data_IF_736774236896
#
_entry.id   IF_736774236896
#
_cell.length_a   1.000
_cell.length_b   1.000
_cell.length_c   1.000
_cell.angle_alpha   90.00
_cell.angle_beta   90.00
_cell.angle_gamma   90.00
#
_symmetry.space_group_name_H-M   'P 1'
#
loop_
_entity.id
_entity.type
_entity.pdbx_description
1 polymer ?
#
# COMPACT_ATOMS: atom_id res chain seq x y z
N UNK A 1 -65.92 6.41 -10.17
CA UNK A 1 -65.07 6.83 -10.59
C UNK A 1 -63.39 6.57 -10.10
N UNK A 2 -62.98 5.70 -10.64
CA UNK A 2 -61.33 5.12 -10.37
C UNK A 2 -60.51 6.64 -10.47
N UNK A 3 -59.84 7.12 -9.10
CA UNK A 3 -58.92 8.14 -8.87
C UNK A 3 -57.81 7.58 -9.45
N UNK A 4 -56.99 8.01 -10.25
CA UNK A 4 -55.66 8.13 -10.99
C UNK A 4 -54.91 8.54 -10.17
N UNK A 5 -54.16 7.76 -9.60
CA UNK A 5 -53.09 8.20 -8.85
C UNK A 5 -52.09 8.85 -9.90
N UNK A 6 -51.49 10.28 -9.65
CA UNK A 6 -50.95 10.75 -10.40
C UNK A 6 -49.55 10.20 -10.08
N UNK A 7 -48.77 9.39 -10.57
CA UNK A 7 -47.54 9.29 -10.19
C UNK A 7 -46.54 10.60 -10.68
N UNK A 8 -45.89 10.89 -9.80
CA UNK A 8 -44.57 11.69 -9.75
C UNK A 8 -43.53 10.79 -10.26
N UNK A 9 -42.60 11.65 -11.10
CA UNK A 9 -41.31 11.14 -11.77
C UNK A 9 -40.20 11.08 -10.35
N UNK A 10 -40.42 11.59 -9.53
CA UNK A 10 -39.81 11.66 -7.98
C UNK A 10 -40.51 10.24 -7.36
N UNK A 11 -41.55 9.56 -7.12
CA UNK A 11 -42.06 8.65 -6.76
C UNK A 11 -41.61 7.03 -7.82
N UNK A 12 -41.34 7.35 -8.89
CA UNK A 12 -40.76 6.40 -9.59
C UNK A 12 -39.37 5.80 -9.60
N UNK A 13 -38.88 7.21 -9.82
CA UNK A 13 -37.40 7.12 -9.16
C UNK A 13 -36.80 6.69 -7.87
N UNK A 14 -37.96 6.53 -7.04
CA UNK A 14 -37.61 5.71 -5.77
C UNK A 14 -38.07 4.04 -5.55
N UNK A 15 -38.54 4.29 -6.43
CA UNK A 15 -38.89 2.22 -6.88
C UNK A 15 -37.69 1.78 -6.73
N UNK A 16 -37.38 0.34 -6.42
CA UNK A 16 -36.38 -0.13 -6.16
C UNK A 16 -36.12 -0.78 -7.56
N UNK A 17 -36.97 -0.89 -8.05
CA UNK A 17 -36.72 -1.62 -9.78
C UNK A 17 -35.53 -0.16 -10.67
N UNK A 18 -36.55 1.46 -10.22
CA UNK A 18 -35.74 2.36 -10.81
C UNK A 18 -34.39 2.74 -10.56
N UNK A 19 -34.32 2.26 -8.96
CA UNK A 19 -33.15 2.94 -8.34
C UNK A 19 -31.98 1.51 -8.81
N UNK A 20 -32.47 0.66 -9.14
CA UNK A 20 -31.11 -0.44 -9.78
C UNK A 20 -31.03 0.19 -11.17
N UNK A 21 -31.91 0.57 -11.99
CA UNK A 21 -31.44 0.95 -13.29
C UNK A 21 -30.88 2.13 -13.67
N UNK A 22 -30.36 3.19 -12.60
CA UNK A 22 -30.24 4.41 -12.02
C UNK A 22 -29.21 4.53 -11.74
N UNK A 23 -28.83 3.43 -11.09
CA UNK A 23 -27.40 3.14 -10.04
C UNK A 23 -26.13 3.19 -10.45
N UNK A 24 -25.36 3.89 -10.45
CA UNK A 24 -23.71 4.04 -11.32
C UNK A 24 -23.11 2.91 -10.93
N UNK A 25 -23.29 1.95 -9.64
CA UNK A 25 -23.24 0.81 -9.40
C UNK A 25 -24.14 -0.42 -9.93
N UNK A 26 -23.26 -1.21 -10.99
CA UNK A 26 -23.37 -2.36 -11.61
C UNK A 26 -23.79 -3.48 -10.99
N UNK A 27 -23.79 -4.34 -11.85
CA UNK A 27 -23.97 -5.95 -10.87
C UNK A 27 -22.58 -6.77 -11.13
N UNK A 28 -22.04 -6.85 -12.38
CA UNK A 28 -20.51 -6.76 -12.90
C UNK A 28 -19.84 -6.02 -11.13
N UNK A 29 -19.71 -4.64 -10.94
CA UNK A 29 -19.24 -3.57 -10.16
C UNK A 29 -19.33 -4.51 -8.36
N UNK A 30 -20.78 -4.95 -8.46
CA UNK A 30 -21.36 -5.63 -6.94
C UNK A 30 -20.45 -7.25 -6.89
N UNK A 31 -20.28 -7.79 -8.16
CA UNK A 31 -19.44 -8.88 -8.30
C UNK A 31 -17.80 -9.27 -8.17
N UNK A 32 -17.73 -7.57 -8.75
CA UNK A 32 -16.30 -7.03 -8.69
C UNK A 32 -15.09 -7.07 -7.17
N UNK A 33 -16.56 -6.41 -6.51
CA UNK A 33 -15.68 -5.97 -5.38
C UNK A 33 -16.09 -7.06 -4.32
N UNK A 34 -17.05 -7.84 -4.68
CA UNK A 34 -17.12 -8.85 -2.97
C UNK A 34 -16.10 -10.20 -3.88
N UNK A 35 -15.28 -10.21 -5.03
CA UNK A 35 -14.30 -10.89 -4.91
C UNK A 35 -13.13 -10.68 -4.02
N UNK A 36 -12.99 -12.19 -3.36
CA UNK A 36 -11.66 -12.27 -2.44
C UNK A 36 -10.53 -12.64 -2.66
N UNK A 37 -9.49 -12.13 -2.70
CA UNK A 37 -7.60 -12.24 -3.32
C UNK A 37 -7.83 -13.08 -2.61
N UNK A 38 -6.98 -14.40 -3.00
CA UNK A 38 -6.14 -15.61 -2.06
C UNK A 38 -4.96 -14.80 -1.53
N UNK A 39 -4.91 -15.44 -0.50
CA UNK A 39 -3.95 -15.01 0.25
C UNK A 39 -2.71 -16.17 0.41
N UNK A 40 -1.48 -15.72 0.84
CA UNK A 40 -0.48 -16.51 0.77
C UNK A 40 -0.75 -17.37 2.37
N UNK A 41 -0.34 -19.01 2.26
CA UNK A 41 -0.62 -19.73 3.28
C UNK A 41 0.04 -18.76 4.97
N UNK A 42 1.25 -18.15 4.91
CA UNK A 42 1.65 -17.73 6.16
C UNK A 42 0.86 -16.90 6.56
N UNK A 43 -0.18 -16.16 5.69
CA UNK A 43 -1.43 -15.42 6.80
C UNK A 43 -2.31 -15.60 7.40
N UNK A 44 -2.78 -17.44 7.38
CA UNK A 44 -4.02 -17.64 7.68
C UNK A 44 -3.30 -18.20 9.02
N UNK A 45 -1.88 -17.98 9.60
CA UNK A 45 -1.43 -17.75 11.00
C UNK A 45 -1.97 -16.38 11.81
N UNK A 46 -2.12 -16.37 12.89
CA UNK A 46 -2.80 -15.44 13.59
C UNK A 46 -1.57 -14.28 13.85
N UNK A 47 -0.38 -14.43 13.75
CA UNK A 47 0.84 -13.25 13.91
C UNK A 47 1.93 -13.95 12.61
N UNK A 48 2.90 -13.49 12.12
CA UNK A 48 3.60 -13.28 11.65
C UNK A 48 5.07 -12.60 11.68
N UNK A 49 5.93 -13.54 11.55
CA UNK A 49 7.45 -12.71 11.58
C UNK A 49 8.53 -12.95 10.53
N UNK A 50 9.67 -12.21 10.78
CA UNK A 50 10.63 -11.96 9.64
C UNK A 50 11.53 -12.72 10.29
N UNK A 51 11.92 -13.32 9.32
CA UNK A 51 13.48 -14.46 9.67
C UNK A 51 14.04 -14.36 8.33
N UNK A 52 15.65 -14.15 8.53
CA UNK A 52 16.38 -14.33 7.94
C UNK A 52 17.06 -15.10 7.03
N UNK A 53 16.82 -14.96 5.47
CA UNK A 53 16.91 -16.16 4.15
C UNK A 53 18.17 -16.00 3.88
N UNK A 54 19.44 -16.95 4.05
CA UNK A 54 20.74 -16.89 4.22
C UNK A 54 20.62 -17.28 2.54
N UNK A 55 20.18 -17.97 2.11
CA UNK A 55 19.73 -18.44 0.27
C UNK A 55 20.49 -17.82 -0.34
N UNK A 56 19.74 -16.56 -0.60
CA UNK A 56 19.97 -15.90 -1.43
C UNK A 56 21.41 -14.81 -1.45
N UNK A 57 22.01 -14.65 -2.14
CA UNK A 57 23.14 -13.70 -2.35
C UNK A 57 23.60 -12.57 -3.42
N UNK A 58 23.53 -11.39 -2.39
CA UNK A 58 23.25 -10.15 -3.26
C UNK A 58 25.11 -9.36 -3.02
N UNK A 59 25.48 -9.05 -4.15
CA UNK A 59 26.76 -8.22 -4.59
C UNK A 59 26.24 -6.75 -4.41
N UNK A 60 26.32 -6.02 -2.91
CA UNK A 60 25.99 -4.73 -3.51
C UNK A 60 27.71 -3.99 -4.02
N UNK A 61 26.99 -2.88 -4.55
CA UNK A 61 27.83 -1.59 -5.55
C UNK A 61 28.33 -1.43 -4.28
N UNK A 62 29.87 -0.41 -4.24
CA UNK A 62 30.57 0.13 -3.48
C UNK A 62 30.27 1.63 -3.53
N UNK A 63 29.68 1.87 -4.33
CA UNK A 63 28.59 3.23 -3.92
C UNK A 63 27.65 3.44 -3.98
N UNK A 64 26.70 2.57 -3.64
CA UNK A 64 25.54 1.84 -3.09
C UNK A 64 25.55 1.97 -1.92
N UNK A 65 26.68 1.65 -1.22
CA UNK A 65 27.05 0.80 -0.02
C UNK A 65 27.83 2.15 0.78
N UNK A 66 28.16 2.82 -0.29
CA UNK A 66 28.94 4.40 0.85
C UNK A 66 27.59 5.18 0.56
N UNK A 67 27.11 5.58 -0.08
CA UNK A 67 25.52 6.14 -0.35
C UNK A 67 23.99 5.56 0.49
N UNK A 68 23.95 4.31 0.90
CA UNK A 68 23.21 3.89 1.72
C UNK A 68 23.71 3.09 3.45
N UNK A 69 24.72 3.78 3.76
CA UNK A 69 25.21 2.78 5.02
C UNK A 69 24.32 1.96 5.67
N UNK A 70 23.25 2.19 6.32
CA UNK A 70 22.68 1.90 6.98
C UNK A 70 21.35 0.81 6.48
N UNK A 71 21.41 0.52 5.07
CA UNK A 71 20.35 -0.41 4.66
C UNK A 71 20.63 -1.17 3.60
N UNK A 72 22.09 -1.04 3.50
CA UNK A 72 22.65 -1.53 2.33
C UNK A 72 23.12 -3.00 2.54
N UNK A 73 23.43 -3.70 3.68
CA UNK A 73 23.83 -4.76 4.21
C UNK A 73 22.46 -5.67 5.18
N UNK A 74 21.19 -4.95 4.60
CA UNK A 74 19.95 -5.52 4.55
C UNK A 74 20.03 -7.06 4.04
N UNK A 75 19.39 -7.68 4.85
CA UNK A 75 19.23 -9.47 4.23
C UNK A 75 18.19 -9.76 3.65
N UNK A 76 17.76 -10.55 3.17
CA UNK A 76 16.77 -11.22 2.60
C UNK A 76 16.18 -11.39 3.63
N UNK A 77 14.69 -11.50 3.57
CA UNK A 77 13.86 -11.93 4.70
C UNK A 77 12.97 -13.06 4.64
N UNK A 78 12.28 -13.49 5.13
CA UNK A 78 11.19 -14.91 4.78
C UNK A 78 10.32 -14.40 5.65
N UNK A 79 8.92 -14.12 5.58
CA UNK A 79 7.54 -14.63 6.39
C UNK A 79 7.60 -15.74 7.21
N UNK A 80 7.20 -16.05 8.38
CA UNK A 80 7.26 -17.55 9.05
C UNK A 80 6.27 -16.65 9.89
N UNK A 81 5.15 -18.15 10.27
CA UNK A 81 3.71 -17.71 10.50
C UNK A 81 4.01 -18.69 12.00
N UNK A 82 3.01 -17.94 12.96
CA UNK A 82 3.32 -18.32 14.70
C UNK A 82 1.93 -18.12 14.72
N UNK A 83 1.63 -19.45 15.46
CA UNK A 83 0.16 -19.54 16.39
C UNK A 83 0.07 -19.00 17.99
N UNK A 84 1.39 -19.34 18.57
CA UNK A 84 1.25 -18.79 19.51
C UNK A 84 2.41 -18.25 20.12
N UNK A 85 2.89 -17.03 19.90
CA UNK A 85 4.06 -16.61 20.01
C UNK A 85 4.22 -15.92 21.72
N UNK A 86 5.58 -15.53 22.34
CA UNK A 86 5.56 -14.98 23.73
C UNK A 86 4.49 -13.86 23.64
N UNK A 87 4.08 -13.51 24.91
CA UNK A 87 3.14 -12.49 25.56
C UNK A 87 3.86 -11.33 25.12
N UNK A 88 4.83 -10.86 25.04
CA UNK A 88 5.91 -9.71 24.81
C UNK A 88 6.05 -9.35 23.31
N UNK A 89 5.70 -10.64 22.27
CA UNK A 89 5.67 -10.49 20.77
C UNK A 89 4.10 -9.81 20.59
N UNK A 90 3.12 -10.57 21.32
CA UNK A 90 1.74 -9.90 21.16
C UNK A 90 1.77 -9.33 21.19
N UNK A 91 1.86 -8.13 22.15
CA UNK A 91 2.23 -7.15 22.39
C UNK A 91 2.37 -6.14 21.69
N UNK A 92 4.13 -6.50 21.00
CA UNK A 92 4.29 -5.74 20.22
C UNK A 92 3.91 -5.53 18.48
N UNK A 93 3.08 -6.68 18.26
CA UNK A 93 2.56 -6.96 17.06
C UNK A 93 1.17 -6.81 16.71
N UNK A 94 0.64 -6.26 18.19
CA UNK A 94 -0.71 -5.35 18.16
C UNK A 94 -1.11 -4.01 18.55
N UNK A 95 0.22 -3.14 18.59
CA UNK A 95 0.48 -2.31 18.70
C UNK A 95 -0.03 -1.40 18.13
N UNK A 96 -0.64 -0.53 18.55
CA UNK A 96 -1.10 0.86 17.43
C UNK A 96 -0.20 1.55 16.49
N UNK A 97 -0.45 1.75 15.39
CA UNK A 97 0.30 2.44 14.20
C UNK A 97 -0.47 3.38 13.32
N UNK A 98 0.62 4.16 13.21
CA UNK A 98 0.07 5.41 12.31
C UNK A 98 1.30 4.63 10.80
N UNK A 99 0.42 4.74 9.85
CA UNK A 99 1.13 3.82 8.14
C UNK A 99 0.79 4.75 7.04
N UNK A 100 1.04 5.34 6.42
CA UNK A 100 1.43 6.19 5.52
C UNK A 100 1.78 5.17 4.13
N UNK A 101 0.73 5.42 3.26
CA UNK A 101 0.98 5.06 1.79
C UNK A 101 1.14 6.32 0.59
N UNK A 102 1.54 5.78 -0.80
CA UNK A 102 1.75 6.53 -1.31
C UNK A 102 1.51 5.79 -2.67
N UNK A 103 1.10 6.14 -3.80
CA UNK A 103 0.98 5.63 -5.18
C UNK A 103 2.04 6.64 -5.70
N UNK A 104 3.28 6.57 -6.43
CA UNK A 104 4.07 7.15 -7.36
C UNK A 104 4.24 6.05 -8.79
N UNK A 105 4.10 7.24 -9.62
CA UNK A 105 4.23 7.12 -11.19
C UNK A 105 3.37 6.71 -12.06
N UNK A 106 2.67 6.12 -13.34
CA UNK A 106 2.25 5.25 -13.75
C UNK A 106 1.07 4.76 -13.15
N UNK A 107 -0.44 4.61 -12.86
CA UNK A 107 -1.21 3.71 -12.61
C UNK A 107 -1.09 2.31 -13.25
N UNK A 108 -1.14 1.07 -12.65
CA UNK A 108 -1.16 -0.29 -12.58
C UNK A 108 -2.41 -0.88 -12.11
N UNK A 109 -2.59 -2.12 -13.24
CA UNK A 109 -3.86 -2.41 -12.33
C UNK A 109 -3.74 -3.30 -10.65
N UNK A 110 -4.26 -3.15 -9.86
CA UNK A 110 -4.16 -3.92 -8.44
C UNK A 110 -3.50 -2.85 -7.41
N UNK A 111 -3.23 -1.59 -7.43
CA UNK A 111 -3.01 -0.57 -6.38
C UNK A 111 -4.14 -0.45 -5.55
N UNK A 112 -5.28 -0.33 -5.80
CA UNK A 112 -6.27 -0.12 -4.56
C UNK A 112 -6.18 -1.57 -3.65
N UNK A 113 -5.76 -2.68 -4.44
CA UNK A 113 -5.45 -4.04 -3.93
C UNK A 113 -4.34 -4.24 -2.62
N UNK A 114 -3.52 -3.20 -3.01
CA UNK A 114 -2.27 -3.27 -2.42
C UNK A 114 -2.81 -2.33 -1.21
N UNK A 115 -3.71 -1.26 -1.24
CA UNK A 115 -3.80 -0.72 -0.02
C UNK A 115 -5.10 -1.27 0.70
N UNK A 116 -5.69 -2.29 -0.18
CA UNK A 116 -6.76 -3.03 0.53
C UNK A 116 -6.27 -4.25 1.85
N UNK A 117 -5.33 -4.34 1.31
CA UNK A 117 -4.63 -5.52 1.91
C UNK A 117 -3.60 -5.13 3.06
N UNK A 118 -2.80 -3.86 2.82
CA UNK A 118 -2.54 -3.08 3.88
C UNK A 118 -3.35 -2.46 5.12
N UNK A 119 -4.81 -2.15 4.63
CA UNK A 119 -5.85 -1.92 5.30
C UNK A 119 -6.00 -3.21 6.53
N UNK A 120 -6.33 -4.10 5.84
CA UNK A 120 -6.93 -5.19 6.59
C UNK A 120 -5.83 -6.05 7.34
N UNK A 121 -4.68 -6.11 6.86
CA UNK A 121 -3.95 -6.54 7.94
C UNK A 121 -3.93 -5.88 9.17
N UNK A 122 -3.43 -4.40 8.82
CA UNK A 122 -3.41 -3.34 10.20
C UNK A 122 -4.55 -3.16 10.75
N UNK A 123 -5.43 -3.51 10.40
CA UNK A 123 -6.69 -3.55 10.93
C UNK A 123 -7.05 -4.89 11.99
N UNK A 124 -6.72 -5.93 11.19
CA UNK A 124 -6.28 -7.38 12.27
C UNK A 124 -5.85 -7.24 12.84
N UNK A 125 -4.45 -6.58 13.21
CA UNK A 125 -3.50 -6.20 14.22
C UNK A 125 -3.89 -5.51 15.11
N UNK A 126 -4.27 -4.61 15.00
CA UNK A 126 -4.89 -3.48 15.87
C UNK A 126 -5.89 -2.37 14.95
N UNK A 127 -7.08 -2.60 15.35
CA UNK A 127 -8.43 -2.10 15.27
C UNK A 127 -8.01 -0.17 15.19
N UNK A 128 -7.57 0.10 15.54
CA UNK A 128 -7.44 1.81 15.98
C UNK A 128 -5.78 2.04 15.51
N UNK A 129 -5.40 1.28 14.56
CA UNK A 129 -4.42 1.65 13.44
C UNK A 129 -4.79 2.31 12.34
N UNK A 130 -4.40 3.44 12.37
CA UNK A 130 -4.72 4.34 11.37
C UNK A 130 -3.88 4.34 9.98
N UNK A 131 -4.21 4.73 8.73
CA UNK A 131 -3.73 4.37 7.40
C UNK A 131 -4.01 5.62 6.71
N UNK A 132 -3.29 6.30 6.10
CA UNK A 132 -2.60 7.73 5.87
C UNK A 132 -2.76 7.47 4.24
N UNK A 133 -3.34 7.95 3.64
CA UNK A 133 -3.26 8.07 1.75
C UNK A 133 -2.89 9.28 1.70
N UNK A 134 -1.55 9.49 0.90
CA UNK A 134 -1.07 10.73 0.09
C UNK A 134 -1.66 11.38 -0.80
N UNK A 135 -2.12 12.18 -1.61
CA UNK A 135 -2.93 12.54 -2.16
C UNK A 135 -1.71 12.84 -3.26
N UNK A 136 -1.62 12.77 -4.57
CA UNK A 136 -1.47 12.81 -6.24
C UNK A 136 0.33 12.58 -6.15
N UNK A 137 0.83 12.01 -5.20
CA UNK A 137 1.39 11.35 -5.02
C UNK A 137 2.62 11.67 -4.10
N UNK A 138 4.09 11.52 -4.59
CA UNK A 138 4.81 12.16 -3.74
C UNK A 138 4.78 13.65 -3.38
N UNK A 139 4.30 14.32 -4.03
CA UNK A 139 4.01 15.82 -3.75
C UNK A 139 3.07 15.88 -2.22
N UNK A 140 2.16 15.15 -2.14
CA UNK A 140 1.32 15.02 -1.03
C UNK A 140 2.14 14.75 0.29
N UNK A 141 3.36 14.17 0.36
CA UNK A 141 4.33 13.84 1.30
C UNK A 141 4.91 15.11 1.05
N UNK A 142 5.35 15.88 0.17
CA UNK A 142 6.39 16.98 0.43
C UNK A 142 5.19 18.33 0.97
N UNK A 143 3.77 18.31 0.57
CA UNK A 143 3.27 19.46 0.96
C UNK A 143 2.16 18.96 1.94
N UNK A 144 2.13 17.60 2.48
CA UNK A 144 1.89 16.88 3.78
C UNK A 144 0.17 17.08 3.50
N UNK A 145 -0.24 16.57 2.24
CA UNK A 145 -1.38 16.55 1.73
C UNK A 145 -1.96 15.45 1.68
N UNK A 146 -2.50 14.61 2.97
CA UNK A 146 -2.68 13.08 3.36
C UNK A 146 -4.30 13.45 3.93
N UNK A 147 -4.67 11.97 3.39
CA UNK A 147 -6.20 11.89 3.79
C UNK A 147 -6.40 10.50 4.52
N UNK A 148 -6.75 10.23 5.41
CA UNK A 148 -6.87 9.21 6.48
C UNK A 148 -8.39 8.25 5.42
N UNK A 149 -7.63 6.73 5.28
CA UNK A 149 -8.45 5.93 4.66
C UNK A 149 -9.35 4.80 5.88
N UNK A 150 -10.64 5.45 4.82
CA UNK A 150 -11.70 4.49 6.02
C UNK A 150 -11.84 3.08 5.80
N UNK A 151 -12.48 2.41 6.19
CA UNK A 151 -13.26 1.37 5.61
C UNK A 151 -14.15 1.38 4.75
N UNK A 152 -15.06 2.41 4.38
CA UNK A 152 -15.76 2.45 3.78
C UNK A 152 -14.93 3.04 2.39
N UNK A 153 -14.37 4.10 2.23
CA UNK A 153 -13.26 4.38 1.48
C UNK A 153 -12.67 3.46 0.76
N UNK A 154 -11.80 2.32 0.99
CA UNK A 154 -11.60 0.81 1.34
C UNK A 154 -11.98 0.35 0.06
N UNK A 155 -13.51 -0.14 1.02
CA UNK A 155 -14.31 -1.11 0.34
C UNK A 155 -14.50 -0.46 -1.31
N UNK A 156 -15.37 0.83 -0.98
CA UNK A 156 -15.59 1.33 -2.59
C UNK A 156 -14.53 0.94 -3.72
N UNK A 157 -13.17 1.30 -3.37
CA UNK A 157 -11.80 0.94 -4.42
C UNK A 157 -11.87 -0.83 -4.05
N UNK A 158 -12.08 -1.85 -3.57
CA UNK A 158 -11.58 -3.26 -3.60
C UNK A 158 -11.46 -3.68 -4.88
N UNK A 159 -11.16 -4.40 -5.61
CA UNK A 159 -10.77 -4.68 -6.99
C UNK A 159 -10.61 -4.40 -8.04
N UNK A 160 -10.93 -2.86 -8.10
CA UNK A 160 -10.60 -2.06 -9.12
C UNK A 160 -9.19 -1.66 -9.76
N UNK A 161 -9.61 -1.72 -10.96
CA UNK A 161 -8.42 -0.70 -11.45
C UNK A 161 -7.95 0.93 -11.27
N UNK A 162 -6.73 1.49 -12.00
CA UNK A 162 -6.52 2.89 -12.01
C UNK A 162 -5.95 3.01 -9.93
N UNK A 163 -5.48 4.17 -9.95
CA UNK A 163 -5.30 4.69 -8.77
C UNK A 163 -5.76 5.86 -8.21
N UNK A 164 -7.41 6.10 -8.68
CA UNK A 164 -7.87 7.24 -8.82
C UNK A 164 -8.16 7.01 -6.59
N UNK A 165 -8.55 6.00 -6.08
CA UNK A 165 -8.67 6.77 -4.09
C UNK A 165 -7.71 7.54 -3.80
N UNK A 166 -6.96 7.52 -3.95
CA UNK A 166 -5.47 8.77 -3.43
C UNK A 166 -4.62 9.51 -4.72
N UNK A 167 -4.72 9.04 -6.12
CA UNK A 167 -4.29 9.69 -7.09
C UNK A 167 -2.87 9.47 -6.88
N UNK A 168 -1.85 10.09 -8.28
CA UNK A 168 -0.81 9.64 -8.50
C UNK A 168 0.09 10.61 -9.09
N UNK A 169 1.71 10.68 -8.74
CA UNK A 169 2.38 11.81 -9.16
C UNK A 169 3.94 11.28 -9.79
N UNK A 170 4.43 11.49 -10.75
CA UNK A 170 5.93 11.53 -10.67
C UNK A 170 7.34 12.29 -9.58
N UNK A 171 6.76 12.98 -9.06
CA UNK A 171 7.61 13.78 -8.10
C UNK A 171 8.76 13.05 -7.85
N UNK A 172 10.37 13.37 -7.55
CA UNK A 172 11.15 12.96 -7.08
C UNK A 172 11.66 13.36 -5.82
N UNK A 173 11.94 13.06 -4.78
CA UNK A 173 12.31 13.15 -3.48
C UNK A 173 13.88 13.70 -3.86
N UNK A 174 13.99 14.06 -4.53
CA UNK A 174 15.65 13.88 -4.90
C UNK A 174 16.75 15.19 -4.57
N UNK A 175 16.26 16.06 -3.59
CA UNK A 175 16.73 17.35 -3.25
C UNK A 175 16.86 17.29 -1.64
N UNK A 176 17.60 18.01 -0.70
CA UNK A 176 17.67 17.70 0.27
C UNK A 176 16.14 18.28 1.07
N UNK A 177 15.86 19.22 0.31
CA UNK A 177 15.09 20.01 0.90
C UNK A 177 13.37 19.40 0.73
N UNK A 178 13.04 18.54 -0.27
CA UNK A 178 12.16 17.70 -0.30
C UNK A 178 12.29 16.60 0.09
N UNK A 179 13.75 16.29 1.27
CA UNK A 179 13.75 15.00 1.73
C UNK A 179 13.63 15.22 3.52
N UNK A 180 13.90 17.13 3.58
CA UNK A 180 13.65 17.45 4.87
C UNK A 180 12.03 17.90 5.12
N UNK A 181 11.25 18.07 4.11
CA UNK A 181 10.00 18.00 3.86
C UNK A 181 8.84 16.75 4.24
N UNK A 182 9.92 15.79 3.59
CA UNK A 182 9.09 14.15 3.62
C UNK A 182 9.15 13.61 5.03
N UNK A 183 10.22 14.08 5.55
CA UNK A 183 10.58 13.74 7.02
C UNK A 183 9.88 14.50 7.74
N UNK A 184 9.81 16.00 7.90
CA UNK A 184 9.16 16.56 8.67
C UNK A 184 7.33 15.89 8.61
N UNK A 185 6.98 16.03 7.16
CA UNK A 185 5.27 15.74 7.28
C UNK A 185 5.30 13.85 7.84
N UNK A 186 6.32 13.04 7.71
CA UNK A 186 6.26 11.73 8.55
C UNK A 186 6.50 12.19 10.45
N UNK A 187 7.06 12.99 10.88
CA UNK A 187 6.98 13.16 11.96
C UNK A 187 5.85 14.11 12.63
N UNK A 188 5.05 15.01 11.31
CA UNK A 188 4.09 15.53 11.79
C UNK A 188 2.77 14.72 12.08
N UNK A 189 2.93 13.74 11.23
CA UNK A 189 1.57 12.50 11.56
C UNK A 189 1.67 11.93 12.59
N UNK A 190 3.41 11.61 13.12
CA UNK A 190 3.59 10.34 13.90
C UNK A 190 3.50 9.30 13.26
N UNK A 191 4.54 8.99 12.02
CA UNK A 191 4.11 7.58 11.29
C UNK A 191 5.26 7.28 11.67
N UNK A 192 5.00 5.47 12.09
CA UNK A 192 5.97 4.07 12.20
C UNK A 192 6.31 3.92 10.57
N UNK A 193 5.20 3.63 9.59
CA UNK A 193 6.00 3.19 8.37
C UNK A 193 5.46 3.81 7.17
N UNK A 194 6.34 4.22 5.76
CA UNK A 194 5.53 4.81 4.86
C UNK A 194 5.74 3.76 4.02
N UNK A 195 4.74 3.45 3.04
CA UNK A 195 4.98 2.55 2.06
C UNK A 195 4.55 3.28 0.83
N UNK A 196 5.57 2.77 -0.44
CA UNK A 196 5.56 3.54 -1.59
C UNK A 196 5.26 2.68 -2.65
N UNK A 197 4.26 2.74 -3.32
CA UNK A 197 4.14 2.10 -4.29
C UNK A 197 4.42 2.50 -5.39
N UNK A 198 5.44 2.23 -6.34
CA UNK A 198 6.15 2.73 -7.47
C UNK A 198 6.97 1.92 -8.24
N UNK A 199 7.44 2.30 -9.25
CA UNK A 199 9.05 1.73 -10.62
C UNK A 199 9.95 1.88 -9.52
N UNK A 200 10.84 1.48 -10.44
CA UNK A 200 12.22 1.63 -9.76
C UNK A 200 12.78 3.21 -9.64
N UNK A 201 12.18 3.91 -10.01
CA UNK A 201 12.80 5.42 -9.52
C UNK A 201 11.86 5.47 -8.57
N UNK A 202 10.69 5.23 -7.88
CA UNK A 202 9.66 4.94 -6.69
C UNK A 202 10.70 4.60 -6.00
N UNK A 203 11.12 3.13 -6.05
CA UNK A 203 11.91 2.39 -5.14
C UNK A 203 13.22 2.77 -5.05
N UNK A 204 13.46 3.51 -5.83
CA UNK A 204 15.23 4.50 -5.37
C UNK A 204 14.54 5.35 -4.23
N UNK A 205 13.76 6.16 -4.40
CA UNK A 205 13.25 7.42 -3.55
C UNK A 205 13.12 6.69 -2.31
N UNK A 206 12.51 5.52 -2.46
CA UNK A 206 12.23 4.94 -0.62
C UNK A 206 13.58 4.24 0.09
N UNK A 207 14.29 4.08 -1.14
CA UNK A 207 15.63 3.31 -0.43
C UNK A 207 16.21 4.45 0.31
N UNK A 208 16.66 5.68 -0.31
CA UNK A 208 17.07 6.93 0.12
C UNK A 208 15.87 7.65 1.60
N UNK A 209 15.10 7.53 1.24
CA UNK A 209 14.03 8.16 2.35
C UNK A 209 14.28 7.02 3.70
N UNK A 210 14.03 5.62 3.68
CA UNK A 210 14.70 4.34 4.66
C UNK A 210 16.05 4.96 5.03
N UNK A 211 16.97 5.35 4.28
CA UNK A 211 17.96 5.92 5.47
C UNK A 211 18.17 7.00 5.79
N UNK A 212 17.49 8.43 5.11
CA UNK A 212 17.40 9.55 6.29
C UNK A 212 16.37 9.02 6.91
N UNK A 213 15.25 8.30 7.01
CA UNK A 213 14.55 8.52 8.39
C UNK A 213 14.70 7.30 9.65
N UNK A 214 15.84 6.62 9.22
CA UNK A 214 16.25 5.21 10.44
C UNK A 214 16.28 5.90 11.67
N UNK A 215 17.16 6.54 11.80
CA UNK A 215 17.04 7.24 12.90
C UNK A 215 15.77 7.76 13.71
N UNK A 216 14.76 8.32 13.39
CA UNK A 216 13.77 9.05 13.58
C UNK A 216 12.75 7.36 13.84
N UNK A 217 12.98 5.96 13.48
CA UNK A 217 12.24 4.92 13.72
C UNK A 217 11.30 4.99 12.66
N UNK A 218 11.10 5.80 11.45
CA UNK A 218 10.22 5.83 10.88
C UNK A 218 10.26 4.43 9.85
N UNK A 219 10.00 3.57 8.98
CA UNK A 219 10.07 2.23 8.53
C UNK A 219 9.70 2.42 6.74
N UNK A 220 10.32 2.24 5.96
CA UNK A 220 10.42 2.70 4.55
C UNK A 220 9.87 1.19 3.78
N UNK A 221 8.79 1.12 2.87
CA UNK A 221 8.69 -0.11 2.42
C UNK A 221 8.48 0.11 1.25
N UNK A 222 8.95 -0.31 -0.19
CA UNK A 222 8.62 -0.18 -1.24
C UNK A 222 7.59 -1.18 -1.80
N UNK A 223 6.97 -1.36 -2.60
CA UNK A 223 5.88 -1.90 -3.26
C UNK A 223 6.44 -2.12 -4.93
N UNK A 224 6.85 -3.01 -5.58
CA UNK A 224 6.91 -3.28 -7.03
C UNK A 224 6.29 -3.09 -8.07
N UNK A 225 5.90 -1.61 -8.68
CA UNK A 225 4.73 -1.53 -9.75
C UNK A 225 5.33 -0.98 -11.07
N UNK A 226 5.23 -1.88 -11.54
CA UNK A 226 5.21 -1.43 -13.21
C UNK A 226 4.46 -2.74 -13.89
N UNK A 227 3.93 -1.41 -15.28
CA UNK A 227 3.09 -2.34 -16.37
C UNK A 227 4.25 -2.87 -17.62
N UNK A 228 5.15 -2.13 -17.33
CA UNK A 228 6.50 -2.47 -17.98
C UNK A 228 7.26 -3.82 -18.08
N UNK A 229 6.93 -4.61 -16.37
CA UNK A 229 7.23 -5.67 -16.45
C UNK A 229 9.12 -5.87 -15.85
N UNK A 230 9.77 -4.42 -15.60
CA UNK A 230 11.26 -4.41 -15.97
C UNK A 230 11.88 -4.31 -14.17
N UNK A 231 10.55 -4.35 -13.20
CA UNK A 231 11.00 -4.70 -11.73
C UNK A 231 11.36 -6.17 -11.96
N UNK A 232 12.30 -6.61 -11.70
CA UNK A 232 12.57 -8.68 -11.54
C UNK A 232 13.95 -8.46 -10.45
N UNK A 233 13.98 -8.84 -9.62
CA UNK A 233 15.26 -9.47 -8.66
C UNK A 233 16.06 -10.53 -8.81
N UNK A 234 16.98 -11.29 -9.31
CA UNK A 234 17.80 -11.85 -8.66
C UNK A 234 18.91 -11.83 -8.41
N UNK A 235 19.42 -13.02 -7.19
CA UNK A 235 20.58 -12.90 -6.54
C UNK A 235 21.67 -13.03 -7.50
N UNK A 236 23.52 -13.65 -6.94
CA UNK A 236 24.18 -13.57 -7.72
C UNK A 236 24.56 -14.80 -8.09
N UNK A 237 23.59 -15.83 -7.98
CA UNK A 237 23.73 -17.16 -7.99
C UNK A 237 22.39 -17.54 -9.21
N UNK A 238 21.40 -16.18 -9.83
CA UNK A 238 20.37 -16.06 -10.80
C UNK A 238 19.31 -16.89 -10.58
N UNK A 239 18.78 -17.38 -8.89
CA UNK A 239 18.05 -17.46 -7.98
C UNK A 239 16.99 -16.13 -7.79
N UNK A 240 15.82 -16.63 -8.36
CA UNK A 240 14.46 -15.64 -8.34
C UNK A 240 14.25 -15.10 -6.78
N UNK A 241 14.16 -13.73 -7.06
CA UNK A 241 13.49 -12.97 -5.06
C UNK A 241 12.31 -12.40 -5.83
N UNK A 242 12.54 -11.61 -6.71
CA UNK A 242 11.12 -10.76 -7.36
C UNK A 242 10.71 -11.18 -8.93
N UNK A 243 9.94 -12.23 -8.78
CA UNK A 243 9.62 -12.66 -10.35
C UNK A 243 9.34 -11.53 -11.54
N UNK A 244 8.47 -10.54 -11.02
CA UNK A 244 7.32 -9.96 -11.42
C UNK A 244 6.94 -8.63 -10.57
N UNK A 245 7.38 -7.55 -11.04
CA UNK A 245 6.00 -6.32 -10.52
C UNK A 245 4.64 -6.91 -10.87
N UNK A 246 3.83 -6.04 -10.06
CA UNK A 246 2.43 -6.20 -10.18
C UNK A 246 2.06 -5.43 -11.43
N UNK A 247 1.20 -5.25 -11.96
CA UNK A 247 0.47 -4.55 -13.15
C UNK A 247 0.73 -5.05 -14.68
N UNK A 248 1.97 -6.27 -14.69
CA UNK A 248 2.10 -6.44 -15.69
C UNK A 248 1.52 -7.44 -16.52
N UNK A 249 0.50 -8.60 -15.68
CA UNK A 249 -0.33 -9.39 -15.93
C UNK A 249 -1.52 -8.78 -16.54
#
# INVERSE_FOLDING_TARGET
MIEKETITIQNLIKKREAQKVISHISQELIERRAYAPKKCKVFSNPYTVLREDTHYRFSVHREARKELPTIADNRVQVLVGLDSPEKSFQQRYSKKRNIGIVFSGGPAPGGHNVIAGLFDAAKKANPETRIYGFLLGPDGIIENEAKELTESLVDAYRNLGGFTMIKTGRTKIDTQEKMALSRETCKALGLEALVIVGGDDSNTNAAFLAHEMFQDGVQVIGVPKTIDGDIQVRDDNGEVLCAMSFGFH
#
